data_IF_768206016959
#
_entry.id   IF_768206016959
#
_cell.length_a   1.000
_cell.length_b   1.000
_cell.length_c   1.000
_cell.angle_alpha   90.00
_cell.angle_beta   90.00
_cell.angle_gamma   90.00
#
_symmetry.space_group_name_H-M   'P 1'
#
loop_
_entity.id
_entity.type
_entity.pdbx_description
1 polymer ?
#
# COMPACT_ATOMS: atom_id res chain seq x y z
N UNK A 1 12.95 3.54 7.77
CA UNK A 1 10.84 3.25 7.97
C UNK A 1 10.02 2.35 9.35
N UNK A 2 11.25 2.56 10.15
CA UNK A 2 10.53 2.09 11.45
C UNK A 2 9.30 3.33 12.09
N UNK A 3 9.20 4.13 11.39
CA UNK A 3 8.43 5.06 12.27
C UNK A 3 6.69 4.93 12.57
N UNK A 4 6.34 3.83 12.60
CA UNK A 4 5.11 3.17 12.40
C UNK A 4 5.10 2.16 13.55
N UNK A 5 5.71 2.09 14.23
CA UNK A 5 5.92 1.38 15.54
C UNK A 5 6.33 1.19 16.51
N UNK A 6 6.85 2.72 17.24
CA UNK A 6 7.09 2.79 18.61
C UNK A 6 6.01 3.24 19.61
N UNK A 7 5.25 2.32 20.31
CA UNK A 7 5.12 2.58 21.31
C UNK A 7 5.72 3.13 22.37
N UNK A 8 5.46 4.41 22.08
CA UNK A 8 6.23 5.30 23.41
C UNK A 8 5.45 5.30 24.66
N UNK A 9 6.05 4.58 25.64
CA UNK A 9 5.61 4.67 26.85
C UNK A 9 5.39 5.98 27.70
N UNK A 10 4.58 6.80 27.24
CA UNK A 10 4.11 8.15 27.75
C UNK A 10 3.10 8.61 26.87
N UNK A 11 1.76 8.57 27.37
CA UNK A 11 0.52 9.44 27.57
C UNK A 11 0.69 10.90 25.73
N UNK A 12 0.89 9.91 24.69
CA UNK A 12 0.84 10.43 23.63
C UNK A 12 -0.55 10.56 23.07
N UNK A 13 -1.01 11.58 22.97
CA UNK A 13 -2.66 12.04 22.20
C UNK A 13 -1.90 11.66 21.12
N UNK A 14 -3.14 10.61 20.52
CA UNK A 14 -2.94 10.50 19.36
C UNK A 14 -3.30 11.71 18.02
N UNK A 15 -2.27 11.94 17.74
CA UNK A 15 -2.43 13.30 16.29
C UNK A 15 -3.15 12.67 15.45
N UNK A 16 -4.30 12.59 15.17
CA UNK A 16 -5.48 12.54 14.32
C UNK A 16 -5.31 13.52 13.28
N UNK A 17 -4.79 13.05 11.89
CA UNK A 17 -5.04 14.01 10.89
C UNK A 17 -6.72 14.42 10.65
N UNK A 18 -7.06 15.64 10.51
CA UNK A 18 -7.66 16.61 10.36
C UNK A 18 -8.74 15.68 8.74
N UNK A 19 -9.81 15.73 9.28
CA UNK A 19 -10.86 15.02 8.10
C UNK A 19 -10.70 15.90 6.98
N UNK A 20 -10.63 17.49 6.85
CA UNK A 20 -10.15 18.55 5.81
C UNK A 20 -8.77 18.05 4.89
N UNK A 21 -8.05 17.87 5.84
CA UNK A 21 -6.23 17.13 5.23
C UNK A 21 -6.54 15.48 4.56
N UNK A 22 -7.48 14.92 5.11
CA UNK A 22 -7.48 13.62 4.63
C UNK A 22 -7.95 13.53 3.62
N UNK A 23 -9.01 14.47 3.28
CA UNK A 23 -9.56 14.56 2.19
C UNK A 23 -8.64 15.47 0.96
N UNK A 24 -7.89 16.36 1.25
CA UNK A 24 -7.03 17.12 0.33
C UNK A 24 -5.94 15.83 -0.01
N UNK A 25 -4.90 15.33 1.15
CA UNK A 25 -4.10 14.17 0.12
C UNK A 25 -4.97 13.21 -0.62
N UNK A 26 -6.52 13.00 -0.67
CA UNK A 26 -6.61 11.85 -1.78
C UNK A 26 -7.67 12.94 -2.48
N UNK A 27 -7.07 14.06 -2.84
CA UNK A 27 -7.71 15.13 -4.18
C UNK A 27 -6.79 14.99 -5.10
N UNK A 28 -7.31 14.40 -6.33
CA UNK A 28 -6.02 14.70 -7.09
C UNK A 28 -6.45 15.61 -8.21
N UNK A 29 -7.62 15.66 -8.58
CA UNK A 29 -8.32 16.69 -9.46
C UNK A 29 -8.55 17.79 -8.47
N UNK A 30 -8.34 19.39 -8.90
CA UNK A 30 -8.00 20.10 -7.99
C UNK A 30 -9.52 21.26 -8.84
N UNK A 31 -10.63 21.39 -9.64
CA UNK A 31 -11.85 21.65 -9.71
C UNK A 31 -12.46 20.74 -8.46
N UNK A 32 -11.87 19.71 -8.02
CA UNK A 32 -13.16 18.82 -7.73
C UNK A 32 -12.25 18.39 -5.68
N UNK A 33 -12.95 18.26 -4.85
CA UNK A 33 -12.67 17.55 -3.78
C UNK A 33 -13.18 16.10 -3.72
N UNK A 34 -11.85 15.41 -3.50
CA UNK A 34 -12.57 14.04 -2.88
C UNK A 34 -13.75 13.94 -1.63
N UNK A 35 -14.14 13.04 -1.55
CA UNK A 35 -15.21 13.00 -0.74
C UNK A 35 -14.90 11.85 -0.07
N UNK A 36 -13.46 10.68 -0.30
CA UNK A 36 -13.33 9.91 0.35
C UNK A 36 -12.04 10.49 1.00
N UNK A 37 -11.87 10.34 2.24
CA UNK A 37 -10.75 10.59 2.98
C UNK A 37 -9.37 9.70 2.38
N UNK A 38 -7.75 9.78 2.77
CA UNK A 38 -6.94 9.17 2.93
C UNK A 38 -7.41 8.38 4.00
N UNK A 39 -7.99 6.86 4.34
CA UNK A 39 -7.46 5.95 5.48
C UNK A 39 -6.72 5.77 6.02
N UNK A 40 -5.99 5.57 7.14
CA UNK A 40 -4.79 4.44 7.46
C UNK A 40 -5.38 2.66 7.22
N UNK A 41 -4.23 2.33 6.88
CA UNK A 41 -4.15 0.80 6.50
C UNK A 41 -4.50 -0.05 7.82
N UNK A 42 -5.87 -0.89 7.86
CA UNK A 42 -5.79 -0.96 9.23
C UNK A 42 -5.42 -2.50 9.35
N UNK A 43 -5.12 -3.20 8.11
CA UNK A 43 -4.13 -4.33 8.57
C UNK A 43 -3.07 -4.39 8.09
N UNK A 44 -2.14 -5.03 9.21
CA UNK A 44 -0.84 -5.07 9.44
C UNK A 44 -0.11 -5.88 8.30
N UNK A 45 -0.63 -6.53 7.77
CA UNK A 45 -0.62 -7.30 6.57
C UNK A 45 -0.66 -5.94 5.18
N UNK A 46 -1.41 -5.42 4.85
CA UNK A 46 -1.11 -4.26 4.30
C UNK A 46 -0.51 -3.64 4.20
N UNK A 47 0.04 -3.19 5.41
CA UNK A 47 1.30 -1.93 6.32
C UNK A 47 2.29 -2.74 5.50
N UNK A 48 2.30 -4.12 5.47
CA UNK A 48 3.98 -4.24 5.45
C UNK A 48 4.07 -4.31 3.40
N UNK A 49 3.14 -4.64 3.27
CA UNK A 49 2.64 -4.93 1.56
C UNK A 49 3.10 -3.63 0.90
N UNK A 50 2.59 -2.53 1.52
CA UNK A 50 3.10 -1.04 1.32
C UNK A 50 4.54 -0.70 0.90
N UNK A 51 4.87 -0.60 2.22
CA UNK A 51 6.31 -0.88 2.55
C UNK A 51 7.29 -1.62 1.78
N UNK A 52 7.22 -2.61 1.82
CA UNK A 52 7.75 -4.04 0.22
C UNK A 52 7.87 -2.96 -0.70
N UNK A 53 6.61 -2.08 -1.56
CA UNK A 53 6.48 -1.92 -2.64
C UNK A 53 7.37 -0.30 -2.83
N UNK A 54 7.77 0.29 -1.63
CA UNK A 54 8.83 1.65 -1.77
C UNK A 54 10.26 0.56 -1.54
N UNK A 55 10.04 -0.19 -0.62
CA UNK A 55 11.61 -0.96 -0.20
C UNK A 55 11.95 -1.12 -2.04
N UNK A 56 11.21 -1.80 -2.78
CA UNK A 56 11.22 -2.56 -4.19
C UNK A 56 11.68 -1.17 -5.09
N UNK A 57 10.87 -0.38 -4.89
CA UNK A 57 11.57 0.33 -5.69
C UNK A 57 13.19 1.57 -5.64
N UNK A 58 13.28 1.76 -3.93
CA UNK A 58 14.75 1.94 -3.40
C UNK A 58 15.49 0.99 -4.20
N UNK A 59 15.36 -0.71 -3.88
CA UNK A 59 16.38 -1.28 -4.49
C UNK A 59 16.18 -1.07 -5.84
N UNK A 60 15.26 -1.25 -6.82
CA UNK A 60 15.52 -1.10 -7.87
C UNK A 60 16.07 0.12 -8.72
N UNK A 61 15.86 1.40 -7.72
CA UNK A 61 16.87 2.52 -8.05
C UNK A 61 18.63 2.31 -7.99
N UNK A 62 18.84 1.85 -7.04
CA UNK A 62 20.50 1.35 -6.41
C UNK A 62 20.74 0.44 -7.93
N UNK A 63 19.89 -0.48 -8.02
CA UNK A 63 20.47 -1.96 -9.02
C UNK A 63 20.70 -0.91 -10.53
N UNK A 64 19.58 -0.72 -10.88
CA UNK A 64 19.83 0.06 -12.03
C UNK A 64 20.76 1.15 -12.15
N UNK A 65 20.89 2.20 -11.14
CA UNK A 65 21.94 2.88 -11.28
C UNK A 65 23.68 2.96 -10.79
N UNK A 66 23.50 1.77 -9.86
CA UNK A 66 24.83 1.55 -9.02
C UNK A 66 25.23 0.40 -9.68
N UNK A 67 24.86 -0.99 -10.00
CA UNK A 67 24.66 -2.10 -10.54
C UNK A 67 24.85 -2.10 -12.29
N UNK A 68 24.25 -1.62 -12.25
CA UNK A 68 24.40 -1.09 -13.75
C UNK A 68 22.62 -2.26 -14.72
N UNK A 69 22.13 -2.52 -14.10
CA UNK A 69 20.87 -3.82 -14.54
C UNK A 69 19.97 -2.94 -15.43
N UNK A 70 19.36 -3.56 -16.03
CA UNK A 70 18.90 -2.46 -17.21
C UNK A 70 19.64 -1.81 -18.11
N UNK A 71 20.61 -1.70 -18.15
CA UNK A 71 21.32 -0.85 -19.18
C UNK A 71 20.84 -1.82 -20.37
N UNK A 72 21.29 -0.64 -21.48
CA UNK A 72 21.33 -1.20 -22.95
C UNK A 72 21.99 -0.32 -23.87
N UNK A 73 23.12 -0.82 -23.99
CA UNK A 73 24.40 0.36 -23.87
C UNK A 73 24.90 1.05 -22.93
N UNK A 74 24.72 2.06 -23.09
CA UNK A 74 25.32 3.31 -21.90
C UNK A 74 23.81 3.78 -21.47
N UNK A 75 22.73 3.76 -22.01
CA UNK A 75 21.00 4.09 -21.83
C UNK A 75 20.94 3.28 -20.45
N UNK A 76 20.07 3.98 -19.64
CA UNK A 76 19.71 3.92 -18.52
C UNK A 76 18.09 4.03 -18.82
N UNK A 77 17.00 2.94 -17.88
CA UNK A 77 15.88 2.81 -18.39
C UNK A 77 14.82 4.01 -17.58
N UNK A 78 15.39 5.24 -16.99
CA UNK A 78 15.07 6.56 -17.02
C UNK A 78 16.58 7.39 -16.03
N UNK A 79 16.67 8.76 -16.13
CA UNK A 79 17.18 9.43 -15.50
C UNK A 79 17.38 10.29 -14.62
N UNK A 80 18.12 9.62 -13.73
CA UNK A 80 18.24 10.57 -12.53
C UNK A 80 18.78 11.74 -12.42
N UNK A 81 17.67 12.93 -11.89
CA UNK A 81 18.31 13.84 -11.77
C UNK A 81 19.38 14.25 -10.50
N UNK A 82 19.72 15.51 -10.82
CA UNK A 82 21.10 15.78 -9.78
C UNK A 82 20.62 15.56 -8.21
N UNK A 83 19.26 16.17 -7.89
CA UNK A 83 18.57 16.04 -6.63
C UNK A 83 18.74 14.67 -6.31
N UNK A 84 18.12 13.74 -7.10
CA UNK A 84 18.23 12.17 -6.80
C UNK A 84 18.71 11.50 -6.48
N UNK A 85 20.24 11.74 -7.01
CA UNK A 85 21.44 10.90 -7.16
C UNK A 85 22.38 11.83 -5.54
N UNK A 86 22.04 13.02 -5.56
CA UNK A 86 22.67 13.48 -3.91
C UNK A 86 21.82 12.57 -2.78
N UNK A 87 20.55 12.81 -3.01
CA UNK A 87 19.59 12.35 -2.23
C UNK A 87 19.72 10.90 -1.90
N UNK A 88 20.08 9.73 -3.08
CA UNK A 88 20.32 8.44 -2.78
C UNK A 88 21.99 8.34 -2.25
N UNK A 89 22.37 9.27 -2.44
CA UNK A 89 23.97 8.73 -1.67
C UNK A 89 24.48 9.29 -0.30
N UNK A 90 23.36 10.68 0.24
CA UNK A 90 22.99 10.62 1.66
C UNK A 90 22.45 9.56 2.52
N UNK A 91 21.68 8.67 1.76
CA UNK A 91 20.39 7.58 2.18
C UNK A 91 21.69 6.53 2.16
N UNK A 92 22.44 6.34 1.05
CA UNK A 92 23.21 5.23 1.36
C UNK A 92 24.16 4.96 2.33
N UNK A 93 24.67 6.61 2.65
CA UNK A 93 26.11 6.66 3.68
C UNK A 93 25.21 6.62 4.86
N UNK A 94 24.09 7.27 5.19
CA UNK A 94 23.92 6.92 6.80
C UNK A 94 23.33 5.48 6.86
N UNK A 95 22.65 4.69 5.85
CA UNK A 95 21.98 3.15 5.76
C UNK A 95 23.40 2.80 6.09
N UNK A 96 24.85 2.77 5.45
CA UNK A 96 26.24 2.52 6.13
C UNK A 96 26.78 2.28 7.35
N UNK A 97 26.66 3.73 8.03
CA UNK A 97 26.89 4.40 9.20
C UNK A 97 26.20 3.48 9.85
N UNK A 98 24.84 3.69 9.90
CA UNK A 98 23.71 2.18 11.12
C UNK A 98 24.16 1.07 11.15
N UNK A 99 24.86 0.60 9.71
CA UNK A 99 25.25 -0.60 9.33
C UNK A 99 26.31 -1.28 10.42
N UNK A 100 27.24 -0.59 10.11
CA UNK A 100 28.82 -0.56 10.62
C UNK A 100 28.24 -0.45 12.28
N UNK A 101 27.93 0.39 12.68
CA UNK A 101 27.42 0.20 14.33
C UNK A 101 27.05 -1.02 14.67
N UNK A 102 25.68 -1.72 13.49
CA UNK A 102 25.24 -2.91 14.47
C UNK A 102 26.05 -3.90 14.57
N UNK A 103 27.04 -3.94 13.28
CA UNK A 103 27.76 -5.21 12.97
C UNK A 103 29.06 -4.94 14.30
N UNK A 104 29.75 -3.76 14.54
CA UNK A 104 30.20 -3.09 15.71
C UNK A 104 29.65 -4.18 17.20
N UNK A 105 28.61 -4.09 17.39
CA UNK A 105 27.90 -4.97 18.74
C UNK A 105 28.25 -6.28 18.55
N UNK A 106 27.89 -6.83 17.48
CA UNK A 106 27.78 -8.35 17.27
C UNK A 106 28.93 -8.72 17.03
N UNK A 107 30.48 -8.11 16.56
CA UNK A 107 31.40 -8.58 16.67
C UNK A 107 32.05 -8.33 17.71
N UNK A 108 32.06 -7.60 18.94
CA UNK A 108 32.93 -7.59 20.21
C UNK A 108 32.90 -8.57 20.84
N UNK A 109 31.76 -9.56 20.52
CA UNK A 109 31.68 -10.32 21.87
C UNK A 109 32.81 -12.45 22.23
N UNK A 110 33.86 -11.85 21.84
CA UNK A 110 34.95 -12.66 21.62
C UNK A 110 35.99 -11.66 22.89
N UNK A 111 35.99 -12.66 24.30
CA UNK A 111 37.46 -13.01 25.32
C UNK A 111 37.58 -11.60 25.78
N UNK A 112 37.10 -10.99 26.94
CA UNK A 112 37.58 -11.10 27.88
C UNK A 112 37.19 -9.78 29.37
N UNK A 113 36.78 -10.83 30.23
CA UNK A 113 36.86 -10.04 31.60
C UNK A 113 35.60 -9.51 32.15
N UNK A 114 35.15 -9.38 33.11
CA UNK A 114 33.89 -9.16 34.23
C UNK A 114 34.34 -8.03 34.94
N UNK A 115 34.33 -6.20 34.38
CA UNK A 115 33.97 -4.98 34.91
C UNK A 115 32.60 -4.58 34.74
N UNK A 116 31.90 -4.44 35.92
CA UNK A 116 30.78 -4.04 35.94
C UNK A 116 30.50 -1.98 35.63
N UNK A 117 29.59 -1.63 35.30
CA UNK A 117 28.82 -0.60 35.00
C UNK A 117 29.36 0.19 34.12
N UNK A 118 28.22 0.82 33.42
CA UNK A 118 28.05 2.40 32.60
C UNK A 118 28.39 2.56 31.60
N UNK A 119 27.88 1.52 30.35
CA UNK A 119 27.87 1.50 29.50
C UNK A 119 26.74 1.52 28.68
N UNK A 120 25.43 1.68 28.85
CA UNK A 120 23.90 1.51 28.38
C UNK A 120 23.44 2.93 27.88
N UNK A 121 23.92 4.13 28.02
CA UNK A 121 23.02 4.90 28.21
C UNK A 121 23.38 6.09 26.66
N UNK A 122 25.01 5.90 26.80
CA UNK A 122 25.90 6.72 25.55
C UNK A 122 24.95 5.87 24.19
N UNK A 123 25.69 4.51 23.53
CA UNK A 123 25.26 3.82 23.27
C UNK A 123 23.95 3.75 22.59
N UNK A 124 22.48 3.29 23.57
CA UNK A 124 21.60 4.24 22.92
C UNK A 124 20.96 5.53 22.47
N UNK A 125 22.04 6.21 22.55
CA UNK A 125 21.89 7.62 22.20
C UNK A 125 22.27 7.84 20.26
N UNK A 126 23.72 6.83 20.46
CA UNK A 126 24.22 7.09 19.38
C UNK A 126 23.04 6.29 17.87
N UNK A 127 22.44 5.29 18.35
CA UNK A 127 21.90 4.40 17.56
C UNK A 127 20.92 5.48 17.06
N UNK A 128 19.99 5.75 18.16
CA UNK A 128 18.65 6.73 17.67
C UNK A 128 18.98 7.72 17.18
N UNK A 129 20.29 8.52 16.75
CA UNK A 129 20.60 9.67 16.30
C UNK A 129 21.08 8.92 14.93
N UNK A 130 21.15 7.92 14.62
CA UNK A 130 21.31 7.17 13.26
C UNK A 130 20.39 6.55 13.20
N UNK A 131 19.56 6.61 13.24
CA UNK A 131 18.20 5.78 13.08
C UNK A 131 17.72 7.01 12.59
N UNK A 132 17.41 8.16 13.47
CA UNK A 132 16.51 9.23 13.04
C UNK A 132 17.36 10.10 11.31
N UNK A 133 18.91 9.92 11.17
CA UNK A 133 19.35 10.36 10.63
C UNK A 133 18.74 9.41 9.13
N UNK A 134 18.70 8.14 9.42
CA UNK A 134 18.39 7.40 7.74
C UNK A 134 16.75 7.64 7.50
N UNK A 135 15.78 8.13 8.58
CA UNK A 135 14.42 8.47 8.32
C UNK A 135 14.76 9.56 7.60
N UNK A 136 15.21 10.12 8.12
CA UNK A 136 15.54 11.57 6.90
C UNK A 136 16.24 11.45 6.06
N UNK A 137 16.87 10.83 5.73
CA UNK A 137 17.86 10.48 4.17
C UNK A 137 16.61 10.08 3.49
N UNK A 138 16.37 8.60 4.32
CA UNK A 138 15.10 7.59 3.20
C UNK A 138 13.95 9.02 2.52
N UNK A 139 13.19 9.94 3.86
CA UNK A 139 12.42 10.96 3.24
C UNK A 139 12.80 12.03 1.88
N UNK A 140 13.78 12.15 2.55
CA UNK A 140 15.16 13.09 1.48
C UNK A 140 14.47 12.57 -0.04
N UNK A 141 15.12 11.19 0.02
CA UNK A 141 15.48 10.48 -1.31
C UNK A 141 13.97 10.55 -1.57
N UNK A 142 13.19 10.03 -1.12
CA UNK A 142 11.93 9.82 -1.37
C UNK A 142 11.21 10.78 -2.15
N UNK A 143 11.16 12.01 -1.46
CA UNK A 143 10.79 13.30 -2.43
C UNK A 143 11.50 13.94 -3.18
N UNK A 144 12.83 13.18 -3.54
CA UNK A 144 13.22 13.79 -4.30
C UNK A 144 12.79 12.75 -5.93
N UNK A 145 12.20 11.26 -5.74
CA UNK A 145 11.78 10.91 -6.78
C UNK A 145 10.08 11.26 -6.89
N UNK A 146 9.72 11.68 -6.02
CA UNK A 146 8.41 12.15 -6.09
C UNK A 146 8.20 13.56 -6.75
N UNK A 147 9.22 14.36 -6.42
CA UNK A 147 9.35 15.76 -6.91
C UNK A 147 10.28 15.72 -8.41
N UNK A 148 10.19 14.65 -9.37
CA UNK A 148 10.36 14.73 -10.20
C UNK A 148 9.70 15.48 -11.54
N UNK A 149 10.42 16.60 -12.46
CA UNK A 149 9.65 17.19 -13.09
C UNK A 149 9.55 16.38 -14.47
N UNK A 150 9.09 16.12 -15.48
CA UNK A 150 8.81 15.60 -16.70
C UNK A 150 8.21 15.86 -17.64
N UNK A 151 8.83 17.10 -18.21
CA UNK A 151 8.40 17.98 -19.09
C UNK A 151 8.17 16.90 -20.84
N UNK A 152 9.28 15.92 -20.87
CA UNK A 152 9.29 15.49 -22.21
C UNK A 152 9.15 13.71 -22.51
N UNK A 153 9.44 13.01 -21.01
CA UNK A 153 9.51 11.42 -21.13
C UNK A 153 8.86 11.06 -19.55
N UNK A 154 7.90 10.39 -19.92
CA UNK A 154 7.05 9.83 -18.31
C UNK A 154 8.38 8.90 -17.70
N UNK A 155 9.01 8.21 -18.97
CA UNK A 155 9.85 7.27 -18.26
C UNK A 155 11.17 7.50 -17.99
N UNK A 156 11.41 8.72 -17.83
CA UNK A 156 12.51 9.28 -17.08
C UNK A 156 12.59 9.17 -15.74
N UNK A 157 11.22 9.50 -15.40
CA UNK A 157 11.20 9.12 -13.99
C UNK A 157 11.36 7.45 -13.42
N UNK A 158 12.68 7.14 -12.50
CA UNK A 158 12.55 5.87 -11.78
C UNK A 158 11.24 5.21 -11.13
N UNK A 159 10.54 6.34 -10.67
CA UNK A 159 8.81 5.71 -10.48
C UNK A 159 8.52 4.88 -11.43
N UNK A 160 7.77 5.76 -12.69
CA UNK A 160 7.44 5.45 -13.56
C UNK A 160 7.94 4.22 -14.56
N UNK A 161 9.42 4.01 -14.68
CA UNK A 161 9.94 3.17 -15.06
C UNK A 161 10.05 1.91 -13.91
N UNK A 162 9.92 1.75 -12.50
CA UNK A 162 9.88 0.69 -11.90
C UNK A 162 8.47 0.25 -11.96
N UNK A 163 7.19 1.35 -11.87
CA UNK A 163 5.66 0.50 -12.10
C UNK A 163 6.07 -0.49 -13.71
N UNK A 164 6.35 0.25 -14.76
CA UNK A 164 6.03 -0.51 -16.11
C UNK A 164 6.77 -2.08 -15.37
N UNK A 165 8.03 -2.14 -14.93
CA UNK A 165 9.09 -3.13 -14.81
C UNK A 165 8.01 -4.51 -13.78
N UNK A 166 7.26 -3.27 -13.05
CA UNK A 166 6.15 -4.04 -12.11
C UNK A 166 4.99 -4.92 -12.48
N UNK A 167 4.47 -4.17 -13.99
CA UNK A 167 3.43 -5.38 -14.94
C UNK A 167 4.58 -6.57 -14.76
N UNK A 168 5.36 -7.07 -14.78
CA UNK A 168 5.81 -8.51 -15.10
C UNK A 168 6.06 -9.55 -14.22
N UNK A 169 4.72 -10.35 -14.64
CA UNK A 169 4.91 -11.23 -13.33
C UNK A 169 6.45 -12.61 -13.26
N UNK A 170 7.29 -12.74 -13.04
CA UNK A 170 8.46 -13.78 -13.03
C UNK A 170 7.33 -15.29 -12.90
N UNK A 171 6.69 -15.24 -12.29
CA UNK A 171 6.22 -16.82 -11.88
C UNK A 171 5.98 -17.46 -13.08
N UNK A 172 4.52 -16.57 -13.51
CA UNK A 172 3.81 -17.10 -14.87
C UNK A 172 4.46 -16.79 -15.96
N UNK A 173 5.57 -15.65 -16.17
CA UNK A 173 6.43 -15.32 -17.24
C UNK A 173 5.20 -15.03 -18.19
N UNK A 174 4.61 -13.94 -17.49
CA UNK A 174 3.63 -13.01 -18.05
C UNK A 174 3.26 -11.80 -17.98
N UNK A 175 2.65 -11.10 -18.53
CA UNK A 175 2.06 -9.69 -17.83
C UNK A 175 1.16 -9.75 -17.46
N UNK A 176 1.08 -8.85 -16.26
CA UNK A 176 -0.08 -8.93 -14.62
C UNK A 176 -1.42 -8.23 -15.32
N UNK A 177 -2.53 -9.01 -15.22
CA UNK A 177 -3.33 -8.61 -16.00
C UNK A 177 -3.98 -7.56 -14.94
N UNK A 178 -4.95 -6.01 -15.85
CA UNK A 178 -4.92 -4.76 -15.13
C UNK A 178 -5.56 -5.01 -14.20
N UNK A 179 -6.23 -5.83 -13.52
CA UNK A 179 -6.83 -5.61 -12.34
C UNK A 179 -5.64 -5.73 -11.14
N UNK A 180 -5.26 -6.83 -11.51
CA UNK A 180 -3.62 -6.98 -10.46
C UNK A 180 -2.95 -5.57 -10.72
N UNK A 181 -2.15 -5.60 -11.73
CA UNK A 181 -1.55 -4.39 -11.62
C UNK A 181 -2.01 -2.92 -11.43
N UNK A 182 -3.50 -2.22 -11.33
CA UNK A 182 -3.68 -1.43 -11.05
C UNK A 182 -3.77 -1.31 -9.54
N UNK A 183 -3.59 -2.48 -8.34
CA UNK A 183 -3.80 -2.66 -7.17
C UNK A 183 -1.83 -2.01 -6.68
N UNK A 184 -0.96 -2.46 -7.55
CA UNK A 184 0.28 -2.24 -7.22
C UNK A 184 0.41 -0.24 -7.34
N UNK A 185 0.02 0.14 -8.91
CA UNK A 185 -0.20 1.39 -8.96
C UNK A 185 -0.71 2.20 -7.79
N UNK A 186 -1.44 1.70 -7.25
CA UNK A 186 -2.56 2.46 -5.93
C UNK A 186 -1.32 2.37 -4.54
N UNK A 187 -0.93 0.98 -4.37
CA UNK A 187 0.04 1.38 -3.40
C UNK A 187 1.18 2.51 -3.41
N UNK A 188 1.65 2.70 -4.47
CA UNK A 188 2.79 3.83 -4.86
C UNK A 188 2.11 4.86 -4.66
N UNK A 189 1.18 4.93 -5.34
CA UNK A 189 0.17 6.61 -5.10
C UNK A 189 -0.09 6.57 -3.46
N UNK A 190 -0.56 5.59 -3.04
CA UNK A 190 -0.57 5.68 -1.09
C UNK A 190 0.32 6.08 -0.57
N UNK A 191 1.38 5.77 -0.69
CA UNK A 191 2.86 5.67 -0.18
C UNK A 191 3.53 7.28 -0.77
N UNK A 192 2.91 7.79 -1.64
CA UNK A 192 3.60 9.47 -2.17
C UNK A 192 2.79 10.15 -1.09
N UNK A 193 1.25 10.22 -1.09
CA UNK A 193 0.31 10.19 -0.02
C UNK A 193 1.20 10.65 1.08
N UNK A 194 1.39 9.56 2.06
CA UNK A 194 2.07 9.13 3.13
C UNK A 194 3.63 10.07 3.87
N UNK A 195 4.15 10.26 2.39
CA UNK A 195 5.16 10.68 2.83
C UNK A 195 5.35 12.59 2.27
N UNK A 196 4.52 12.84 1.48
CA UNK A 196 4.07 14.32 1.45
C UNK A 196 3.24 15.10 2.43
N UNK A 197 2.79 13.96 3.36
CA UNK A 197 1.96 14.04 4.74
C UNK A 197 3.12 13.92 6.05
N UNK A 198 4.01 13.37 5.84
CA UNK A 198 5.19 13.29 6.38
C UNK A 198 6.14 13.87 6.34
N UNK A 199 6.34 14.52 4.93
CA UNK A 199 6.85 16.05 4.72
C UNK A 199 6.39 17.05 5.36
N UNK A 200 5.09 17.24 5.25
CA UNK A 200 4.26 18.57 5.81
C UNK A 200 3.93 18.27 6.84
N UNK A 201 4.36 17.60 7.93
CA UNK A 201 4.28 17.31 9.25
C UNK A 201 5.77 17.76 9.68
N UNK A 202 6.38 17.54 9.20
CA UNK A 202 8.28 17.88 9.17
C UNK A 202 8.64 19.48 9.55
N UNK A 203 7.77 20.23 8.29
CA UNK A 203 7.70 21.34 7.87
C UNK A 203 7.53 22.14 9.24
N UNK A 204 5.72 21.70 9.72
CA UNK A 204 5.13 22.74 10.94
C UNK A 204 5.75 21.64 12.11
N UNK A 205 6.34 20.53 12.61
CA UNK A 205 6.98 20.27 13.60
C UNK A 205 8.45 20.97 13.77
N UNK A 206 9.33 21.53 12.82
CA UNK A 206 10.50 22.30 12.62
C UNK A 206 10.03 23.52 12.68
N UNK A 207 9.04 24.07 12.59
CA UNK A 207 8.82 25.81 12.76
C UNK A 207 8.70 26.43 11.47
N UNK A 208 9.33 25.42 10.68
CA UNK A 208 9.62 26.24 8.87
C UNK A 208 7.98 26.53 8.13
N UNK A 209 7.05 26.14 8.64
CA UNK A 209 5.78 26.52 8.60
C UNK A 209 4.61 26.34 9.70
N UNK A 210 3.69 27.38 9.61
CA UNK A 210 2.79 27.43 10.71
C UNK A 210 1.48 26.64 10.79
N UNK A 211 1.12 26.20 9.39
CA UNK A 211 -0.06 25.86 8.99
C UNK A 211 0.33 24.47 7.84
N UNK A 212 -0.36 22.98 8.78
CA UNK A 212 -0.06 21.63 7.82
C UNK A 212 -1.03 21.61 6.75
N UNK A 213 -2.06 22.46 6.67
CA UNK A 213 -3.51 22.51 5.79
C UNK A 213 -2.14 23.14 4.42
N UNK A 214 -2.06 24.60 4.29
CA UNK A 214 -1.09 24.81 3.77
C UNK A 214 -0.30 24.16 3.23
N UNK A 215 1.02 23.47 3.74
CA UNK A 215 1.72 22.62 3.86
C UNK A 215 0.96 21.61 2.27
N UNK A 216 0.23 21.02 2.95
CA UNK A 216 -0.21 19.76 2.12
C UNK A 216 -1.03 20.42 0.76
N UNK A 217 -1.78 21.54 0.56
CA UNK A 217 -2.08 22.03 -0.43
C UNK A 217 -0.39 22.17 -1.79
N UNK A 218 0.27 23.00 -0.83
CA UNK A 218 0.86 23.36 -1.69
C UNK A 218 2.37 22.00 -2.79
N UNK A 219 2.29 20.91 -1.38
CA UNK A 219 3.20 20.06 -1.99
C UNK A 219 1.96 18.91 -2.71
N UNK A 220 0.56 18.78 -2.85
CA UNK A 220 0.03 18.32 -3.37
C UNK A 220 -0.14 19.09 -4.54
N UNK A 221 -0.95 20.10 -5.20
CA UNK A 221 -1.21 20.86 -6.16
C UNK A 221 0.33 20.78 -6.66
N UNK A 222 1.48 20.95 -6.50
CA UNK A 222 2.65 20.56 -7.16
C UNK A 222 3.12 19.27 -7.84
N UNK A 223 2.82 17.76 -7.01
CA UNK A 223 3.15 17.02 -7.39
C UNK A 223 2.37 16.12 -7.17
N UNK A 224 1.48 15.82 -6.59
CA UNK A 224 0.03 14.62 -6.23
C UNK A 224 -1.00 14.75 -7.37
N UNK A 225 -1.45 15.80 -8.09
CA UNK A 225 -2.44 15.91 -9.15
C UNK A 225 -2.55 15.79 -10.23
N UNK A 226 -3.25 15.06 -10.98
CA UNK A 226 -2.87 14.20 -12.02
C UNK A 226 -2.53 15.27 -13.35
N UNK A 227 -3.26 16.52 -13.18
CA UNK A 227 -2.45 17.35 -13.76
C UNK A 227 -0.75 18.56 -13.95
N UNK A 228 -0.37 17.59 -12.67
CA UNK A 228 0.73 17.64 -12.68
C UNK A 228 1.70 17.01 -13.48
N UNK A 229 2.98 17.99 -13.98
CA UNK A 229 3.83 17.59 -14.92
C UNK A 229 5.02 16.23 -14.11
N UNK A 230 4.37 15.65 -13.69
CA UNK A 230 5.40 14.46 -12.21
C UNK A 230 4.76 13.29 -12.17
N UNK A 231 5.95 12.11 -11.83
CA UNK A 231 5.75 10.68 -11.90
C UNK A 231 4.22 10.49 -10.93
N UNK A 232 3.63 11.06 -10.06
CA UNK A 232 2.65 10.93 -9.63
C UNK A 232 0.93 10.81 -10.39
N UNK A 233 1.16 11.72 -11.49
CA UNK A 233 0.20 12.42 -12.99
C UNK A 233 0.30 10.66 -13.42
N UNK A 234 1.54 10.70 -13.84
CA UNK A 234 1.70 9.39 -14.80
C UNK A 234 1.02 8.04 -14.19
N UNK A 235 1.49 7.64 -12.98
CA UNK A 235 1.05 6.62 -12.42
C UNK A 235 -0.16 6.71 -11.69
N UNK A 236 -0.83 7.91 -11.78
CA UNK A 236 -2.64 7.93 -12.35
C UNK A 236 -3.35 7.84 -13.13
N UNK A 237 -2.51 8.59 -14.15
CA UNK A 237 -2.81 8.23 -15.75
C UNK A 237 -3.10 6.61 -16.08
N UNK A 238 -2.32 5.91 -15.59
CA UNK A 238 -2.20 4.65 -15.97
C UNK A 238 -2.94 4.00 -15.50
N UNK A 239 -3.25 4.04 -13.79
CA UNK A 239 -4.28 3.41 -12.94
C UNK A 239 -5.71 3.58 -13.41
N UNK A 240 -6.34 5.08 -13.94
CA UNK A 240 -7.21 5.26 -14.42
C UNK A 240 -7.57 4.88 -16.10
N UNK A 241 -6.41 4.32 -16.92
CA UNK A 241 -6.45 3.61 -17.90
C UNK A 241 -6.67 2.30 -17.50
N UNK A 242 -6.06 1.53 -16.43
CA UNK A 242 -6.50 0.41 -16.40
C UNK A 242 -7.93 -0.06 -15.81
N UNK A 243 -8.23 0.83 -14.58
CA UNK A 243 -9.80 0.83 -14.15
C UNK A 243 -10.95 0.93 -15.41
N UNK A 244 -10.53 1.63 -16.66
CA UNK A 244 -11.52 1.79 -17.72
C UNK A 244 -11.20 0.62 -18.56
N UNK A 245 -10.30 0.22 -18.38
CA UNK A 245 -9.79 -1.53 -19.65
C UNK A 245 -10.62 -2.30 -18.73
N UNK A 246 -10.34 -2.15 -17.40
CA UNK A 246 -11.18 -3.75 -16.10
C UNK A 246 -12.38 -3.61 -16.37
N UNK A 247 -13.51 -2.26 -16.46
CA UNK A 247 -14.33 -2.25 -16.59
C UNK A 247 -15.01 -2.89 -17.72
N UNK A 248 -14.06 -2.26 -18.97
CA UNK A 248 -15.32 -2.04 -20.43
C UNK A 248 -14.45 -3.26 -21.16
N UNK A 249 -13.74 -4.27 -20.08
CA UNK A 249 -13.09 -6.15 -20.75
C UNK A 249 -13.94 -6.91 -20.09
N UNK A 250 -14.78 -7.90 -20.95
CA UNK A 250 -15.37 -8.81 -20.75
C UNK A 250 -13.92 -10.11 -19.79
N UNK A 251 -13.82 -9.72 -18.42
CA UNK A 251 -13.08 -10.83 -17.95
C UNK A 251 -12.95 -12.16 -18.42
N UNK A 252 -12.11 -12.51 -18.91
CA UNK A 252 -12.52 -14.24 -19.49
C UNK A 252 -12.78 -14.98 -17.83
N UNK A 253 -13.87 -16.10 -18.34
CA UNK A 253 -14.44 -16.68 -17.47
C UNK A 253 -13.40 -17.05 -16.51
N UNK A 254 -13.66 -16.30 -15.47
CA UNK A 254 -12.55 -16.59 -14.20
C UNK A 254 -13.38 -17.82 -13.43
N UNK A 255 -14.43 -18.32 -13.67
CA UNK A 255 -14.92 -19.77 -13.18
C UNK A 255 -15.20 -20.35 -14.89
N UNK A 256 -14.50 -21.49 -15.03
CA UNK A 256 -14.31 -22.43 -15.82
C UNK A 256 -14.89 -24.17 -15.56
N UNK A 257 -15.72 -24.52 -16.63
CA UNK A 257 -16.09 -26.05 -16.53
C UNK A 257 -14.89 -26.77 -17.04
N UNK A 258 -14.22 -27.61 -15.77
CA UNK A 258 -13.69 -28.89 -16.32
C UNK A 258 -14.93 -29.77 -17.15
N UNK A 259 -14.09 -30.76 -18.12
CA UNK A 259 -14.67 -31.48 -19.07
C UNK A 259 -15.86 -32.40 -18.40
N UNK A 260 -15.56 -32.96 -17.42
CA UNK A 260 -16.44 -33.45 -16.76
C UNK A 260 -18.01 -33.02 -16.26
N UNK A 261 -18.05 -31.70 -16.58
CA UNK A 261 -19.37 -31.34 -16.00
C UNK A 261 -19.43 -30.95 -14.64
N UNK A 262 -18.63 -31.56 -14.07
CA UNK A 262 -19.28 -31.33 -12.26
C UNK A 262 -17.84 -30.59 -11.10
N UNK A 263 -17.01 -30.39 -12.36
CA UNK A 263 -15.89 -29.66 -11.66
C UNK A 263 -15.60 -28.73 -11.94
N UNK A 264 -16.02 -27.48 -11.13
CA UNK A 264 -15.30 -25.83 -11.69
C UNK A 264 -13.86 -25.14 -11.10
N UNK A 265 -13.39 -24.46 -12.10
CA UNK A 265 -12.05 -24.57 -11.38
C UNK A 265 -12.35 -22.63 -11.42
N UNK A 266 -11.76 -22.02 -10.33
CA UNK A 266 -11.61 -20.67 -10.21
C UNK A 266 -10.13 -20.49 -9.70
N UNK A 267 -9.25 -19.84 -10.53
CA UNK A 267 -7.78 -19.76 -10.32
C UNK A 267 -7.29 -20.85 -10.50
N UNK A 268 -6.38 -21.07 -9.12
CA UNK A 268 -5.87 -22.53 -8.69
C UNK A 268 -6.06 -23.19 -7.96
N UNK A 269 -8.33 -23.03 -7.82
CA UNK A 269 -8.61 -24.18 -6.91
C UNK A 269 -9.68 -24.43 -8.02
N UNK A 270 -9.93 -26.20 -7.34
CA UNK A 270 -10.46 -26.63 -8.36
C UNK A 270 -12.01 -27.55 -7.42
N UNK A 271 -12.82 -27.08 -7.76
CA UNK A 271 -14.25 -27.47 -7.00
C UNK A 271 -15.25 -28.34 -7.30
N UNK A 272 -15.45 -29.32 -6.78
CA UNK A 272 -16.55 -30.30 -7.05
C UNK A 272 -18.13 -29.79 -6.74
N UNK A 273 -18.76 -30.06 -7.71
CA UNK A 273 -20.09 -29.69 -7.08
C UNK A 273 -20.72 -29.98 -5.88
N UNK A 274 -20.18 -31.46 -5.36
CA UNK A 274 -20.24 -31.37 -3.87
C UNK A 274 -20.35 -30.48 -3.05
N UNK A 275 -18.51 -30.40 -3.02
CA UNK A 275 -17.36 -29.77 -2.46
C UNK A 275 -18.26 -28.56 -2.40
N UNK A 276 -18.43 -27.68 -3.59
CA UNK A 276 -19.06 -26.26 -3.82
C UNK A 276 -20.84 -26.18 -2.91
N UNK A 277 -21.36 -27.40 -3.11
CA UNK A 277 -22.63 -27.67 -2.14
C UNK A 277 -22.52 -27.39 -1.23
N UNK A 278 -21.57 -28.13 -0.31
CA UNK A 278 -20.86 -28.50 0.99
C UNK A 278 -20.48 -26.98 1.44
N UNK A 279 -19.57 -26.33 0.96
CA UNK A 279 -19.05 -24.87 1.37
C UNK A 279 -19.93 -23.57 1.78
N UNK A 280 -20.47 -23.90 0.49
CA UNK A 280 -22.09 -22.85 1.07
C UNK A 280 -22.67 -23.20 1.86
N UNK A 281 -22.97 -24.38 1.76
CA UNK A 281 -24.04 -24.77 3.35
C UNK A 281 -22.87 -24.32 4.62
N UNK A 282 -21.75 -24.80 4.68
CA UNK A 282 -20.99 -24.60 5.92
C UNK A 282 -20.85 -23.12 6.43
N UNK A 283 -20.72 -22.19 4.93
CA UNK A 283 -20.65 -20.68 5.27
C UNK A 283 -21.87 -19.87 5.67
N UNK A 284 -22.85 -20.53 5.09
CA UNK A 284 -24.62 -20.37 5.22
C UNK A 284 -24.54 -20.37 7.06
N UNK A 285 -24.47 -21.93 7.64
CA UNK A 285 -24.30 -22.00 9.04
C UNK A 285 -23.20 -21.25 9.58
N UNK A 286 -22.16 -20.93 9.15
CA UNK A 286 -21.50 -19.33 9.65
C UNK A 286 -21.81 -18.45 10.11
N UNK A 287 -22.11 -17.73 8.58
CA UNK A 287 -22.75 -16.51 9.05
C UNK A 287 -24.11 -16.48 9.66
N UNK A 288 -24.99 -17.82 9.73
CA UNK A 288 -25.80 -17.42 11.13
C UNK A 288 -25.67 -17.62 12.34
N UNK A 289 -24.62 -18.19 12.37
CA UNK A 289 -24.20 -18.64 13.57
C UNK A 289 -23.71 -17.35 14.39
N UNK A 290 -22.74 -15.99 13.31
CA UNK A 290 -22.38 -14.66 13.62
C UNK A 290 -23.25 -13.65 14.27
N UNK A 291 -24.08 -14.05 13.09
CA UNK A 291 -25.86 -13.19 13.34
C UNK A 291 -26.71 -13.18 14.28
N UNK A 292 -26.62 -14.97 15.08
CA UNK A 292 -26.85 -14.95 16.22
C UNK A 292 -26.56 -14.63 17.62
N UNK A 293 -25.33 -15.03 17.61
CA UNK A 293 -24.05 -15.08 19.15
C UNK A 293 -23.49 -14.09 19.50
N UNK A 294 -23.61 -13.84 17.77
CA UNK A 294 -22.09 -12.13 17.70
C UNK A 294 -22.68 -11.27 17.79
N UNK A 295 -23.64 -10.75 16.94
CA UNK A 295 -24.31 -9.56 16.72
C UNK A 295 -25.31 -9.54 16.89
N UNK A 296 -25.71 -10.50 18.04
CA UNK A 296 -27.35 -10.69 18.57
C UNK A 296 -28.35 -9.79 18.47
N UNK A 297 -28.69 -10.14 16.66
CA UNK A 297 -30.05 -9.99 15.97
C UNK A 297 -30.93 -10.46 16.59
N UNK A 298 -30.90 -11.36 17.74
CA UNK A 298 -31.86 -12.31 17.98
C UNK A 298 -31.20 -12.41 19.71
N UNK A 299 -31.64 -11.47 20.88
CA UNK A 299 -31.53 -11.87 22.25
C UNK A 299 -33.17 -12.64 22.04
N UNK A 300 -32.97 -13.61 22.78
CA UNK A 300 -34.31 -14.15 23.83
C UNK A 300 -34.83 -13.26 24.27
N UNK A 301 -36.30 -12.31 23.60
CA UNK A 301 -36.87 -11.69 24.90
C UNK A 301 -38.17 -13.11 25.51
N UNK A 302 -37.98 -13.44 26.34
CA UNK A 302 -38.58 -14.33 27.34
C UNK A 302 -39.87 -13.76 27.38
N UNK A 303 -41.01 -14.71 27.15
CA UNK A 303 -41.94 -15.08 27.75
C UNK A 303 -43.09 -13.79 27.19
N UNK A 304 -43.37 -13.81 26.51
CA UNK A 304 -45.15 -13.63 25.65
C UNK A 304 -45.56 -13.70 24.35
N UNK A 305 -46.58 -14.38 24.51
CA UNK A 305 -47.58 -15.08 22.74
C UNK A 305 -47.37 -13.88 22.08
N UNK A 306 -46.81 -14.24 20.60
CA UNK A 306 -47.05 -14.15 19.43
C UNK A 306 -47.21 -14.79 18.74
N UNK A 307 -48.15 -15.09 18.23
CA UNK A 307 -48.79 -16.09 16.73
C UNK A 307 -48.04 -15.10 15.98
N UNK A 308 -47.71 -15.39 14.77
CA UNK A 308 -47.71 -14.56 13.12
C UNK A 308 -46.35 -15.11 12.67
N UNK A 309 -46.50 -15.62 11.65
CA UNK A 309 -45.88 -16.39 10.81
C UNK A 309 -44.40 -16.49 10.70
N UNK A 310 -44.02 -17.89 11.19
CA UNK A 310 -42.81 -18.67 11.20
C UNK A 310 -41.57 -18.13 10.07
N UNK A 311 -41.27 -17.15 9.62
CA UNK A 311 -40.00 -17.07 8.53
C UNK A 311 -39.18 -16.23 9.40
N UNK A 312 -38.36 -16.26 10.37
CA UNK A 312 -37.74 -15.00 11.03
C UNK A 312 -36.28 -14.86 10.54
N UNK A 313 -35.47 -15.85 10.12
CA UNK A 313 -34.18 -15.73 9.33
C UNK A 313 -34.42 -15.61 7.83
N UNK A 314 -33.43 -14.84 7.44
CA UNK A 314 -33.68 -14.69 5.63
C UNK A 314 -32.97 -16.52 5.06
N UNK A 315 -34.24 -16.61 4.32
CA UNK A 315 -33.83 -18.21 3.79
C UNK A 315 -33.78 -17.74 2.40
N UNK A 316 -32.10 -17.71 2.17
CA UNK A 316 -31.64 -17.93 0.81
C UNK A 316 -32.27 -19.18 0.14
N UNK A 317 -32.77 -18.99 -1.11
CA UNK A 317 -33.07 -20.39 -1.76
C UNK A 317 -32.04 -20.14 -2.87
N UNK A 318 -31.08 -20.78 -2.40
CA UNK A 318 -29.92 -21.02 -3.66
C UNK A 318 -30.33 -21.34 -5.14
N UNK A 319 -31.53 -22.02 -5.42
CA UNK A 319 -32.20 -22.18 -6.56
C UNK A 319 -32.41 -20.88 -7.59
N UNK A 320 -32.70 -19.74 -6.67
CA UNK A 320 -33.53 -18.53 -6.73
C UNK A 320 -32.05 -17.36 -7.21
N UNK A 321 -30.22 -18.03 -6.65
CA UNK A 321 -29.29 -17.02 -6.88
C UNK A 321 -29.26 -17.12 -8.77
N UNK A 322 -29.59 -15.65 -8.96
CA UNK A 322 -28.93 -15.48 -10.60
C UNK A 322 -28.11 -14.56 -10.59
N UNK A 323 -26.77 -14.90 -11.49
CA UNK A 323 -25.22 -15.01 -11.64
C UNK A 323 -25.63 -12.65 -11.73
N UNK A 324 -26.17 -12.01 -11.86
CA UNK A 324 -26.56 -11.04 -11.98
C UNK A 324 -28.00 -10.08 -11.48
N UNK A 325 -28.39 -9.42 -10.49
CA UNK A 325 -29.66 -9.14 -10.05
C UNK A 325 -30.55 -8.43 -10.89
N UNK A 326 -29.49 -7.45 -11.83
CA UNK A 326 -30.00 -6.80 -12.93
C UNK A 326 -30.71 -7.35 -14.26
N UNK A 327 -30.08 -8.42 -14.30
CA UNK A 327 -30.17 -9.12 -15.65
C UNK A 327 -31.98 -10.25 -15.50
N UNK A 328 -32.67 -10.19 -16.21
CA UNK A 328 -34.28 -10.04 -16.31
C UNK A 328 -34.16 -11.43 -17.25
N UNK A 329 -33.38 -12.21 -17.75
CA UNK A 329 -32.97 -13.13 -18.66
C UNK A 329 -31.85 -14.00 -18.54
N UNK A 330 -32.09 -15.12 -18.20
CA UNK A 330 -31.28 -16.25 -18.26
C UNK A 330 -30.22 -16.36 -20.27
N UNK A 331 -29.22 -16.18 -19.73
CA UNK A 331 -28.07 -16.00 -20.77
C UNK A 331 -28.15 -17.88 -21.60
#
# INVERSE_FOLDING_TARGET
MAVLERDYHGTEEKRRLSRLNSKLLNTFRGAEMSQDPIKPLQNSRSKQTYIRSWQKLTCYYYRVTQDGCLRVGDKLPFLPSMRQRVAFEDMWKAAGELHEEEQGRQGGGGEEEEDEEEGGEEDAGSEEELLHELDQTVLRFSLALIQHRLDVRAFDSAMVSFAAVLAWDPASKTWMQVGNYTSYLSQLIYDCQLLVLQHSLQLVDSGKAQDLTACIINVRDSWLRNDTPGPVAELLGTRLLGFEIARNTVNQAQVRWHADGETIVYQEVQLRMEQLRELVSHETQAARKVLEQDLCFWARESDGEAEGDGERMPRYDLRRLVDNWDASSPG
#
